data_IF_040147511087
#
_entry.id   IF_040147511087
#
_cell.length_a   1.000
_cell.length_b   1.000
_cell.length_c   1.000
_cell.angle_alpha   90.00
_cell.angle_beta   90.00
_cell.angle_gamma   90.00
#
_symmetry.space_group_name_H-M   'P 1'
#
loop_
_entity.id
_entity.type
_entity.pdbx_description
1 polymer ?
#
# COMPACT_ATOMS: atom_id res chain seq x y z
N UNK A 1 24.23 54.16 -16.55
CA UNK A 1 23.86 52.91 -16.50
C UNK A 1 22.91 52.36 -17.16
N UNK A 2 22.89 50.53 -17.99
CA UNK A 2 21.68 50.67 -19.08
C UNK A 2 20.39 49.84 -18.87
N UNK A 3 19.85 50.34 -19.37
CA UNK A 3 18.44 49.86 -19.47
C UNK A 3 18.61 47.81 -19.12
N UNK A 4 17.68 47.44 -18.45
CA UNK A 4 17.30 46.06 -18.36
C UNK A 4 17.06 45.47 -19.44
N UNK A 5 17.10 44.38 -20.34
CA UNK A 5 16.87 43.53 -21.50
C UNK A 5 15.90 42.91 -21.39
N UNK A 6 15.64 42.31 -20.28
CA UNK A 6 14.48 41.11 -20.04
C UNK A 6 12.92 41.71 -19.36
N UNK A 7 12.23 42.41 -19.78
CA UNK A 7 10.93 42.55 -19.21
C UNK A 7 10.71 41.00 -18.89
N UNK A 8 10.17 40.65 -18.20
CA UNK A 8 9.83 38.56 -17.57
C UNK A 8 8.88 39.62 -16.83
N UNK A 9 7.63 39.66 -17.07
CA UNK A 9 6.48 39.23 -16.33
C UNK A 9 5.68 38.24 -16.16
N UNK A 10 6.30 37.58 -15.28
CA UNK A 10 5.83 36.44 -14.53
C UNK A 10 4.58 36.36 -13.79
N UNK A 11 3.43 36.10 -14.62
CA UNK A 11 2.03 36.16 -14.30
C UNK A 11 1.65 35.39 -12.73
N UNK A 12 1.03 35.57 -11.82
CA UNK A 12 0.23 35.07 -10.85
C UNK A 12 -0.13 34.03 -10.98
N UNK A 13 0.64 32.95 -10.50
CA UNK A 13 0.39 31.32 -10.37
C UNK A 13 -0.48 30.93 -9.34
N UNK A 14 -1.70 32.12 -9.67
CA UNK A 14 -2.90 31.21 -8.18
C UNK A 14 -3.43 30.46 -8.24
N UNK A 15 -3.25 29.32 -7.78
CA UNK A 15 -4.08 27.59 -7.85
C UNK A 15 -3.09 26.69 -7.93
N UNK A 16 -3.68 25.65 -7.18
CA UNK A 16 -5.06 25.24 -6.54
C UNK A 16 -3.97 24.23 -5.22
N UNK A 17 -4.17 24.55 -4.28
CA UNK A 17 -3.69 23.41 -3.27
C UNK A 17 -4.93 22.35 -3.30
N UNK A 18 -4.60 21.22 -3.87
CA UNK A 18 -5.27 20.00 -3.86
C UNK A 18 -5.18 19.74 -2.12
N UNK A 19 -6.24 19.79 -1.36
CA UNK A 19 -6.34 18.87 -0.06
C UNK A 19 -6.67 17.56 -1.09
N UNK A 20 -5.46 16.62 -0.89
CA UNK A 20 -5.54 15.34 -0.88
C UNK A 20 -6.62 14.90 0.41
N UNK A 21 -8.18 14.74 -0.21
CA UNK A 21 -9.07 14.02 0.49
C UNK A 21 -8.63 12.52 0.89
N UNK A 22 -8.07 12.70 2.38
CA UNK A 22 -7.69 11.23 2.82
C UNK A 22 -8.83 10.11 2.88
N UNK A 23 -8.86 9.18 1.93
CA UNK A 23 -9.60 8.42 1.66
C UNK A 23 -10.03 7.35 3.10
N UNK A 24 -11.48 7.49 3.33
CA UNK A 24 -11.98 7.37 4.43
C UNK A 24 -11.13 5.22 4.18
N UNK A 25 -10.79 4.72 5.42
CA UNK A 25 -10.54 3.31 5.65
C UNK A 25 -11.89 3.10 5.43
N UNK A 26 -11.48 1.79 3.91
CA UNK A 26 -12.26 0.97 3.73
C UNK A 26 -12.41 -0.42 4.48
N UNK A 27 -13.71 -0.42 5.44
CA UNK A 27 -13.88 -1.70 5.85
C UNK A 27 -14.65 -2.84 4.90
N UNK A 28 -13.14 -3.36 4.66
CA UNK A 28 -13.54 -4.50 4.22
C UNK A 28 -13.23 -5.61 5.18
N UNK A 29 -14.32 -6.67 4.16
CA UNK A 29 -14.76 -7.88 5.28
C UNK A 29 -13.88 -8.58 6.09
N UNK A 30 -14.52 -9.07 7.00
CA UNK A 30 -13.80 -9.70 8.14
C UNK A 30 -13.07 -11.25 7.95
N UNK A 31 -12.80 -11.55 6.86
CA UNK A 31 -11.84 -13.33 6.40
C UNK A 31 -10.76 -12.61 6.68
N UNK A 32 -9.93 -11.78 7.04
CA UNK A 32 -8.69 -10.90 7.69
C UNK A 32 -8.31 -10.17 9.00
N UNK A 33 -9.63 -10.33 9.36
CA UNK A 33 -9.02 -9.08 10.69
C UNK A 33 -9.14 -9.25 12.00
N UNK A 34 -7.95 -8.74 12.36
CA UNK A 34 -7.68 -9.07 13.94
C UNK A 34 -8.83 -8.80 14.81
N UNK A 35 -9.68 -8.42 14.42
CA UNK A 35 -11.14 -7.94 15.48
C UNK A 35 -11.77 -9.17 16.48
N UNK A 36 -11.93 -9.99 15.92
CA UNK A 36 -12.36 -11.42 16.48
C UNK A 36 -11.56 -12.00 17.38
N UNK A 37 -10.53 -11.87 17.33
CA UNK A 37 -9.00 -12.14 18.27
C UNK A 37 -9.25 -11.33 19.58
N UNK A 38 -9.16 -9.94 19.01
CA UNK A 38 -8.93 -9.21 20.54
C UNK A 38 -9.75 -8.88 21.27
N UNK A 39 -11.15 -8.97 20.38
CA UNK A 39 -12.64 -8.55 21.14
C UNK A 39 -12.82 -10.11 22.47
N UNK A 40 -11.69 -11.52 21.82
CA UNK A 40 -11.68 -12.57 22.99
C UNK A 40 -11.04 -12.08 24.10
N UNK A 41 -9.76 -11.05 24.01
CA UNK A 41 -9.06 -11.13 24.56
C UNK A 41 -9.35 -9.33 25.89
N UNK A 42 -9.68 -8.70 25.01
CA UNK A 42 -9.86 -7.32 25.26
C UNK A 42 -11.14 -6.61 25.28
N UNK A 43 -11.76 -5.78 26.73
CA UNK A 43 -13.02 -5.32 26.56
C UNK A 43 -13.15 -4.28 25.14
N UNK A 44 -14.01 -4.02 24.95
CA UNK A 44 -14.51 -2.98 23.64
C UNK A 44 -13.48 -1.32 23.52
N UNK A 45 -13.39 -1.05 25.07
CA UNK A 45 -12.89 0.27 25.24
C UNK A 45 -11.18 -0.21 26.13
N UNK A 46 -10.80 0.48 25.57
CA UNK A 46 -9.25 -0.01 25.62
C UNK A 46 -8.86 1.47 26.45
N UNK A 47 -7.57 0.84 27.40
CA UNK A 47 -7.00 1.89 27.81
C UNK A 47 -5.16 2.04 27.64
N UNK A 48 -4.57 3.19 27.83
CA UNK A 48 -3.31 3.45 27.33
C UNK A 48 -1.77 2.31 27.37
N UNK A 49 -2.49 1.28 28.40
CA UNK A 49 -1.26 0.33 28.95
C UNK A 49 -2.08 -0.50 27.97
N UNK A 50 -3.34 -0.99 27.48
CA UNK A 50 -3.51 -2.06 26.97
C UNK A 50 -2.98 -1.89 25.32
N UNK A 51 -3.66 -0.94 24.85
CA UNK A 51 -3.05 0.28 23.80
C UNK A 51 -1.27 -0.98 23.46
N UNK A 52 -0.21 -0.24 24.20
CA UNK A 52 0.80 -0.22 24.14
C UNK A 52 0.87 -1.94 24.22
N UNK A 53 0.25 -2.58 24.78
CA UNK A 53 0.84 -4.03 25.11
C UNK A 53 0.24 -4.61 23.56
N UNK A 54 -1.00 -4.17 22.67
CA UNK A 54 -1.48 -4.89 21.47
C UNK A 54 -0.59 -4.30 20.71
N UNK A 55 0.01 -2.99 20.45
CA UNK A 55 0.84 -2.41 19.55
C UNK A 55 2.52 -2.16 19.87
N UNK A 56 2.86 -3.21 20.53
CA UNK A 56 4.62 -3.37 20.97
C UNK A 56 4.93 -1.81 21.68
N UNK A 57 3.84 -0.73 21.52
CA UNK A 57 4.74 0.70 21.76
C UNK A 57 4.79 0.87 23.24
N UNK A 58 5.98 1.75 23.71
CA UNK A 58 6.07 2.03 25.03
C UNK A 58 4.73 3.55 25.34
N UNK A 59 3.96 2.69 26.53
CA UNK A 59 2.65 3.74 27.45
C UNK A 59 3.03 5.09 27.59
N UNK A 60 4.62 5.67 27.46
CA UNK A 60 4.89 6.92 27.31
C UNK A 60 5.41 7.55 26.06
N UNK A 61 5.58 6.60 24.97
CA UNK A 61 5.13 6.98 23.50
C UNK A 61 4.17 6.87 23.27
N UNK A 62 3.18 6.33 23.34
CA UNK A 62 1.65 6.95 22.81
C UNK A 62 1.45 8.46 23.62
N UNK A 63 1.92 8.46 25.19
CA UNK A 63 1.04 9.39 25.49
C UNK A 63 2.14 10.72 24.87
N UNK A 64 3.24 10.96 24.70
CA UNK A 64 4.13 11.85 24.06
C UNK A 64 2.92 12.18 22.57
N UNK A 65 2.77 11.27 21.75
CA UNK A 65 2.36 11.42 20.28
C UNK A 65 1.32 11.63 20.29
N UNK A 66 0.42 11.35 21.33
CA UNK A 66 -1.23 12.02 21.46
C UNK A 66 -0.68 13.49 21.83
N UNK A 67 -0.27 13.83 23.03
CA UNK A 67 -0.47 15.23 23.34
C UNK A 67 0.29 16.05 21.80
N UNK A 68 1.11 15.33 21.20
CA UNK A 68 1.46 16.13 19.66
C UNK A 68 0.17 16.35 18.42
N UNK A 69 -0.65 15.32 18.91
CA UNK A 69 -1.80 15.15 17.79
C UNK A 69 -1.39 14.46 16.63
N UNK A 70 -0.61 13.38 16.76
CA UNK A 70 0.17 12.89 15.87
C UNK A 70 0.38 11.29 16.01
N UNK A 71 -0.86 10.68 17.04
CA UNK A 71 -1.08 9.12 17.14
C UNK A 71 -1.59 8.38 15.82
N UNK A 72 -1.36 7.98 15.35
CA UNK A 72 -2.32 7.43 14.52
C UNK A 72 -3.92 6.78 14.47
N UNK A 73 -4.19 5.99 15.87
CA UNK A 73 -5.05 5.78 16.45
C UNK A 73 -6.49 6.71 16.76
N UNK A 74 -7.38 7.09 16.61
CA UNK A 74 -8.35 7.86 16.95
C UNK A 74 -8.48 7.33 18.75
N UNK A 75 -8.56 8.46 19.82
CA UNK A 75 -8.50 8.59 21.15
C UNK A 75 -10.00 9.63 21.39
N UNK A 76 -10.39 9.43 22.38
CA UNK A 76 -11.12 10.35 22.97
C UNK A 76 -11.07 10.28 24.33
N UNK A 77 -11.69 11.86 25.66
CA UNK A 77 -11.20 11.34 26.96
C UNK A 77 -12.85 10.23 27.59
N UNK A 78 -12.54 9.62 28.72
CA UNK A 78 -13.66 9.49 29.11
C UNK A 78 -13.36 9.89 30.60
N UNK A 79 -13.59 10.93 31.19
CA UNK A 79 -12.88 11.62 32.53
C UNK A 79 -11.89 11.76 32.63
N UNK A 80 -11.21 11.38 33.07
CA UNK A 80 -9.70 11.41 33.62
C UNK A 80 -8.77 10.55 32.77
N UNK A 81 -9.21 10.12 32.04
CA UNK A 81 -8.49 8.77 31.61
C UNK A 81 -9.04 8.72 29.67
N UNK A 82 -7.46 8.65 29.18
CA UNK A 82 -7.77 8.42 27.62
C UNK A 82 -7.88 6.85 27.41
N UNK A 83 -9.26 6.77 26.13
CA UNK A 83 -9.39 5.54 26.30
C UNK A 83 -9.27 5.18 24.85
N UNK A 84 -9.49 4.61 23.95
CA UNK A 84 -9.26 3.81 22.58
C UNK A 84 -10.84 2.68 22.31
N UNK A 85 -11.01 2.85 20.91
CA UNK A 85 -12.31 1.81 20.69
C UNK A 85 -11.02 0.49 20.22
N UNK A 86 -11.24 -0.35 20.45
CA UNK A 86 -10.77 -1.86 20.09
C UNK A 86 -10.98 -2.21 18.63
N UNK A 87 -11.87 -1.33 18.07
CA UNK A 87 -12.36 -1.31 16.61
C UNK A 87 -11.38 -0.89 15.81
N UNK A 88 -10.65 0.43 16.36
CA UNK A 88 -10.07 1.62 15.73
C UNK A 88 -8.31 1.06 16.03
N UNK A 89 -8.37 -0.03 17.00
CA UNK A 89 -7.16 -0.36 17.49
C UNK A 89 -6.78 -1.60 15.85
N UNK A 90 -8.39 -2.74 16.03
CA UNK A 90 -7.69 -3.62 15.44
C UNK A 90 -7.57 -2.74 13.59
N UNK A 91 -8.58 -1.78 13.29
CA UNK A 91 -8.21 -1.48 11.92
C UNK A 91 -7.00 -1.25 11.99
N UNK A 92 -6.28 -0.88 12.67
CA UNK A 92 -5.03 -0.18 12.39
C UNK A 92 -3.53 -1.52 12.58
N UNK A 93 -4.35 -2.15 12.90
CA UNK A 93 -2.84 -3.63 12.87
C UNK A 93 -3.13 -4.15 11.57
N UNK A 94 -5.31 -4.28 11.04
CA UNK A 94 -5.38 -5.02 10.06
C UNK A 94 -4.11 -4.15 8.82
N UNK A 95 -4.47 -2.85 8.97
CA UNK A 95 -3.13 -2.14 7.96
C UNK A 95 -2.26 -2.13 7.98
N UNK A 96 -1.54 -2.21 9.14
CA UNK A 96 -0.06 -2.46 9.06
C UNK A 96 0.33 -3.69 8.62
N UNK A 97 -0.22 -4.87 9.08
CA UNK A 97 -0.39 -6.04 7.90
C UNK A 97 -0.68 -5.89 6.38
N UNK A 98 -1.30 -5.14 6.34
CA UNK A 98 -1.56 -4.64 4.63
C UNK A 98 -0.85 -4.12 3.89
N UNK A 99 0.48 -3.66 4.87
CA UNK A 99 1.23 -2.71 4.66
C UNK A 99 2.53 -3.28 4.62
N UNK A 100 2.86 -4.33 5.43
CA UNK A 100 4.03 -5.00 5.29
C UNK A 100 4.60 -6.08 4.08
N UNK A 101 5.90 -5.45 3.83
CA UNK A 101 6.44 -5.98 2.51
C UNK A 101 6.94 -7.94 2.47
N UNK A 102 6.91 -7.82 3.97
CA UNK A 102 6.89 -9.50 4.33
C UNK A 102 5.33 -9.89 3.99
N UNK A 103 4.61 -9.55 3.59
CA UNK A 103 3.07 -9.80 2.91
C UNK A 103 3.23 -10.16 1.48
N UNK A 104 2.85 -11.33 1.23
CA UNK A 104 3.33 -11.77 -0.42
C UNK A 104 2.81 -10.82 -1.33
N UNK A 105 1.38 -10.44 -1.27
CA UNK A 105 1.19 -9.37 -2.00
C UNK A 105 1.43 -8.26 -2.22
N UNK A 106 2.64 -7.64 -1.38
CA UNK A 106 3.49 -6.35 -0.73
C UNK A 106 4.76 -6.59 -1.71
N UNK A 107 5.13 -7.95 -1.81
CA UNK A 107 6.20 -7.65 -2.58
C UNK A 107 6.23 -7.09 -3.69
N UNK A 108 7.45 -6.03 -3.75
CA UNK A 108 7.52 -5.49 -4.78
C UNK A 108 8.07 -6.11 -5.87
N UNK A 109 6.96 -6.47 -7.11
CA UNK A 109 7.76 -7.31 -8.59
C UNK A 109 9.33 -7.23 -8.57
N UNK A 110 9.86 -8.31 -8.39
CA UNK A 110 11.56 -7.96 -8.52
C UNK A 110 11.86 -6.94 -10.14
N UNK A 111 12.00 -6.00 -10.10
CA UNK A 111 12.71 -4.84 -11.27
C UNK A 111 14.05 -5.46 -11.56
N UNK A 112 14.49 -6.03 -12.64
CA UNK A 112 15.57 -6.23 -12.85
C UNK A 112 15.29 -7.72 -14.55
N UNK A 113 16.40 -7.67 -15.30
CA UNK A 113 17.12 -8.94 -16.44
C UNK A 113 16.25 -10.38 -15.75
N UNK A 114 15.43 -11.01 -17.02
CA UNK A 114 14.90 -12.02 -16.32
C UNK A 114 16.06 -12.84 -15.85
N UNK A 115 16.10 -13.60 -14.93
CA UNK A 115 16.70 -14.64 -14.63
C UNK A 115 17.05 -15.65 -15.73
N UNK A 116 18.23 -16.47 -15.88
CA UNK A 116 18.32 -17.68 -16.88
C UNK A 116 17.23 -19.12 -16.79
N UNK A 117 17.27 -18.63 -15.73
CA UNK A 117 15.73 -19.71 -15.32
C UNK A 117 14.40 -19.34 -16.05
N UNK A 118 14.02 -18.47 -15.79
CA UNK A 118 13.08 -17.85 -16.30
C UNK A 118 13.10 -17.72 -17.85
N UNK A 119 14.01 -16.66 -18.22
CA UNK A 119 14.23 -17.27 -20.29
C UNK A 119 14.28 -18.49 -20.68
N UNK A 120 14.45 -19.84 -20.06
CA UNK A 120 14.55 -21.22 -19.94
C UNK A 120 12.72 -21.57 -20.52
N UNK A 121 12.32 -21.20 -19.13
CA UNK A 121 10.60 -21.23 -18.86
C UNK A 121 9.87 -20.59 -20.04
N UNK A 122 10.53 -19.64 -20.41
CA UNK A 122 9.81 -18.40 -21.31
C UNK A 122 10.00 -19.22 -22.92
N UNK A 123 10.92 -19.59 -22.96
CA UNK A 123 11.38 -20.52 -24.43
C UNK A 123 10.64 -21.89 -24.21
N UNK A 124 10.34 -22.82 -23.21
CA UNK A 124 9.37 -23.55 -23.18
C UNK A 124 8.07 -23.68 -23.30
N UNK A 125 7.78 -22.27 -22.77
CA UNK A 125 5.79 -22.52 -22.57
C UNK A 125 5.71 -21.34 -24.04
N UNK A 126 6.77 -21.49 -25.29
CA UNK A 126 6.03 -21.31 -26.33
C UNK A 126 5.69 -22.26 -27.14
N UNK A 127 3.75 -22.22 -27.29
CA UNK A 127 3.69 -23.66 -28.68
C UNK A 127 4.51 -23.29 -29.79
N UNK A 128 5.25 -24.20 -30.12
CA UNK A 128 5.84 -24.57 -31.45
C UNK A 128 4.36 -24.51 -32.30
N UNK A 129 4.45 -22.96 -33.21
CA UNK A 129 3.24 -22.64 -33.90
C UNK A 129 3.86 -23.45 -35.22
N UNK A 130 2.38 -24.40 -35.46
CA UNK A 130 2.37 -25.71 -36.96
C UNK A 130 3.18 -24.52 -37.77
N UNK A 131 4.66 -25.15 -38.29
CA UNK A 131 4.98 -24.72 -39.70
C UNK A 131 3.97 -24.94 -41.08
N UNK A 132 3.91 -24.70 -41.26
CA UNK A 132 2.82 -24.40 -42.90
C UNK A 132 3.92 -25.23 -43.97
N UNK A 133 3.28 -26.29 -44.68
CA UNK A 133 4.34 -27.33 -45.32
C UNK A 133 4.44 -26.20 -46.66
N UNK A 134 5.31 -26.14 -46.62
CA UNK A 134 5.90 -25.30 -48.29
C UNK A 134 5.79 -26.94 -48.76
N UNK A 135 4.53 -27.00 -50.27
CA UNK A 135 4.37 -28.09 -50.88
C UNK A 135 5.22 -28.13 -51.96
N UNK A 136 6.01 -28.72 -52.12
CA UNK A 136 6.54 -29.12 -53.80
C UNK A 136 5.90 -29.07 -54.98
N UNK A 137 6.11 -28.73 -55.86
CA UNK A 137 5.35 -28.95 -57.37
C UNK A 137 6.04 -28.71 -58.23
N UNK A 138 6.79 -29.76 -58.75
CA UNK A 138 7.66 -29.65 -60.34
C UNK A 138 6.02 -29.46 -61.18
N UNK A 139 6.27 -28.49 -62.59
CA UNK A 139 5.92 -28.61 -63.92
C UNK A 139 6.66 -27.50 -64.95
N UNK A 140 7.64 -28.03 -65.52
CA UNK A 140 7.42 -28.64 -66.59
C UNK A 140 6.43 -28.10 -67.79
N UNK A 141 7.65 -27.63 -68.97
CA UNK A 141 6.59 -27.09 -69.94
C UNK A 141 7.73 -26.25 -70.88
N UNK A 142 8.13 -26.65 -71.96
CA UNK A 142 8.82 -26.40 -73.12
C UNK A 142 8.29 -25.22 -73.80
N UNK A 143 8.48 -24.40 -74.56
CA UNK A 143 8.03 -23.81 -76.09
C UNK A 143 9.61 -22.86 -76.78
#
# INVERSE_FOLDING_TARGET
>A
MPPDPYGRRWGDCRRRTSMQRSKPPFFAGHAGSSLPYLSSLYPPALSIAQVAEITSEAPQTIRNRLSKGTYPIFSWKAGRKRVFRLIDVAAFIDQQIAVDPSNPANRPARRGRPTKVQQVAKLQARPSAPQSPHSSGLVGGAR
#
